data_IF_886916119988
#
_entry.id   IF_886916119988
#
_cell.length_a   1.000
_cell.length_b   1.000
_cell.length_c   1.000
_cell.angle_alpha   90.00
_cell.angle_beta   90.00
_cell.angle_gamma   90.00
#
_symmetry.space_group_name_H-M   'P 1'
#
loop_
_entity.id
_entity.type
_entity.pdbx_description
1 polymer ?
#
# COMPACT_ATOMS: atom_id res chain seq x y z
N UNK A 1 12.40 27.81 4.59
CA UNK A 1 11.32 27.50 4.74
C UNK A 1 11.43 25.75 3.91
N UNK A 2 12.27 25.52 3.25
CA UNK A 2 12.42 24.07 2.58
C UNK A 2 13.04 22.80 3.32
N UNK A 3 13.59 23.83 4.83
CA UNK A 3 13.93 22.52 5.89
C UNK A 3 12.68 22.63 6.96
N UNK A 4 11.65 23.29 7.08
CA UNK A 4 10.90 22.49 8.24
C UNK A 4 9.88 21.92 8.13
N UNK A 5 9.75 21.46 6.07
CA UNK A 5 8.59 20.39 5.20
C UNK A 5 9.28 18.42 5.37
N UNK A 6 10.87 19.08 6.37
CA UNK A 6 11.11 17.54 7.06
C UNK A 6 11.02 16.76 8.50
N UNK A 7 10.81 17.81 8.85
CA UNK A 7 10.24 17.27 10.30
C UNK A 7 8.63 17.44 11.08
N UNK A 8 7.78 17.82 10.04
CA UNK A 8 6.58 17.01 10.61
C UNK A 8 7.06 15.39 10.08
N UNK A 9 6.88 14.97 10.97
CA UNK A 9 7.52 13.11 10.85
C UNK A 9 6.70 12.54 10.12
N UNK A 10 7.05 11.73 9.12
CA UNK A 10 6.36 10.88 8.45
C UNK A 10 4.44 10.00 9.30
N UNK A 11 6.07 10.23 10.53
CA UNK A 11 4.57 9.64 11.85
C UNK A 11 3.54 10.49 12.41
N UNK A 12 3.51 11.75 12.05
CA UNK A 12 2.68 13.04 12.30
C UNK A 12 1.61 12.91 11.01
N UNK A 13 2.09 12.73 9.98
CA UNK A 13 1.37 12.59 8.51
C UNK A 13 0.33 11.69 8.62
N UNK A 14 1.19 10.53 9.53
CA UNK A 14 0.47 9.40 9.16
C UNK A 14 -0.83 9.20 9.98
N UNK A 15 -0.51 9.83 11.08
CA UNK A 15 -1.33 9.64 12.72
C UNK A 15 -2.65 10.32 12.12
N UNK A 16 -2.01 11.40 11.41
CA UNK A 16 -3.59 12.69 10.87
C UNK A 16 -4.31 11.87 10.16
N UNK A 17 -3.91 11.21 9.48
CA UNK A 17 -4.10 10.22 8.01
C UNK A 17 -5.47 9.36 8.76
N UNK A 18 -4.67 8.66 9.66
CA UNK A 18 -5.10 7.53 10.25
C UNK A 18 -6.36 7.71 11.04
N UNK A 19 -5.87 9.06 11.74
CA UNK A 19 -7.04 9.61 12.34
C UNK A 19 -8.18 9.96 11.95
N UNK A 20 -7.82 10.88 10.77
CA UNK A 20 -9.22 11.29 9.69
C UNK A 20 -10.07 10.03 9.22
N UNK A 21 -9.11 9.53 8.69
CA UNK A 21 -9.61 8.23 8.11
C UNK A 21 -10.94 7.16 8.95
N UNK A 22 -10.67 7.28 10.72
CA UNK A 22 -10.81 6.36 11.56
C UNK A 22 -12.54 7.26 11.86
N UNK A 23 -11.94 8.56 12.27
CA UNK A 23 -13.22 9.55 12.11
C UNK A 23 -14.61 9.68 11.33
N UNK A 24 -13.87 9.52 9.89
CA UNK A 24 -14.74 9.32 8.92
C UNK A 24 -15.59 7.52 8.58
N UNK A 25 -14.44 6.78 8.64
CA UNK A 25 -15.13 5.56 8.55
C UNK A 25 -16.12 5.19 9.84
N UNK A 26 -15.49 5.62 10.89
CA UNK A 26 -16.34 4.98 12.45
C UNK A 26 -17.72 5.47 12.01
N UNK A 27 -18.33 6.72 12.05
CA UNK A 27 -19.60 6.76 11.63
C UNK A 27 -20.57 6.00 10.69
N UNK A 28 -19.45 5.93 9.56
CA UNK A 28 -20.18 5.31 8.45
C UNK A 28 -20.49 3.61 8.68
N UNK A 29 -19.40 3.26 8.89
CA UNK A 29 -19.35 2.24 9.77
C UNK A 29 -20.89 1.56 10.73
N UNK A 30 -21.06 2.74 11.97
CA UNK A 30 -22.22 2.77 12.51
C UNK A 30 -23.43 2.82 12.32
N UNK A 31 -23.43 3.24 11.13
CA UNK A 31 -24.82 4.06 10.36
C UNK A 31 -25.04 2.82 9.60
N UNK A 32 -24.18 2.00 9.02
CA UNK A 32 -24.59 1.02 7.80
C UNK A 32 -24.69 -0.68 7.88
N UNK A 33 -24.22 -0.93 9.19
CA UNK A 33 -23.99 -1.84 9.73
C UNK A 33 -23.97 -2.29 11.21
N UNK A 34 -24.15 -1.00 11.90
CA UNK A 34 -24.30 -1.10 13.35
C UNK A 34 -22.57 -1.75 14.27
N UNK A 35 -22.88 -1.81 15.17
CA UNK A 35 -22.07 -2.20 16.33
C UNK A 35 -22.25 -3.45 17.05
N UNK A 36 -22.03 -4.94 16.46
CA UNK A 36 -21.73 -5.69 17.17
C UNK A 36 -20.53 -6.37 17.60
N UNK A 37 -20.31 -6.29 18.35
CA UNK A 37 -18.92 -7.06 19.08
C UNK A 37 -18.95 -8.38 19.02
N UNK A 38 -20.21 -9.01 19.63
CA UNK A 38 -20.43 -10.02 20.02
C UNK A 38 -20.08 -11.12 19.30
N UNK A 39 -19.40 -11.25 17.74
CA UNK A 39 -19.61 -12.47 16.80
C UNK A 39 -17.62 -12.35 16.65
N UNK A 40 -17.48 -11.53 17.69
CA UNK A 40 -15.23 -11.19 17.35
C UNK A 40 -14.93 -11.97 18.52
N UNK A 41 -14.31 -13.25 17.60
CA UNK A 41 -13.34 -14.06 18.36
C UNK A 41 -11.73 -13.13 18.87
N UNK A 42 -11.21 -14.36 19.56
CA UNK A 42 -10.14 -13.64 20.36
C UNK A 42 -9.05 -14.02 18.60
N UNK A 43 -9.11 -14.49 17.97
CA UNK A 43 -9.13 -15.06 16.89
C UNK A 43 -8.59 -13.82 15.51
N UNK A 44 -10.14 -13.23 16.28
CA UNK A 44 -10.36 -11.80 15.08
C UNK A 44 -9.57 -10.56 15.69
N UNK A 45 -9.87 -10.21 16.72
CA UNK A 45 -8.60 -9.53 17.38
C UNK A 45 -7.22 -9.48 17.64
N UNK A 46 -6.66 -10.77 17.11
CA UNK A 46 -5.57 -11.06 17.05
C UNK A 46 -5.18 -10.74 15.39
N UNK A 47 -6.15 -11.28 14.50
CA UNK A 47 -5.97 -11.14 12.78
C UNK A 47 -5.53 -9.55 12.76
N UNK A 48 -6.58 -8.98 13.73
CA UNK A 48 -6.79 -7.24 13.34
C UNK A 48 -5.26 -6.46 13.79
N UNK A 49 -4.82 -7.02 15.38
CA UNK A 49 -3.47 -6.67 16.00
C UNK A 49 -2.61 -6.43 14.78
N UNK A 50 -2.50 -7.93 14.47
CA UNK A 50 -1.48 -8.42 13.57
C UNK A 50 -1.46 -7.69 12.26
N UNK A 51 -2.67 -7.44 11.47
CA UNK A 51 -2.96 -7.02 10.30
C UNK A 51 -2.36 -4.87 10.98
N UNK A 52 -2.59 -4.52 11.88
CA UNK A 52 -2.19 -3.23 11.96
C UNK A 52 -0.84 -3.01 12.63
N UNK A 53 0.11 -3.76 12.82
CA UNK A 53 1.41 -3.77 13.22
C UNK A 53 2.11 -4.01 12.07
N UNK A 54 1.83 -5.43 11.45
CA UNK A 54 2.45 -6.16 10.29
C UNK A 54 1.99 -5.24 9.38
N UNK A 55 1.11 -5.45 8.89
CA UNK A 55 0.41 -4.82 7.70
C UNK A 55 0.73 -2.98 7.37
N UNK A 56 0.02 -2.81 7.96
CA UNK A 56 -0.11 -1.03 8.21
C UNK A 56 0.98 -0.22 8.75
N UNK A 57 1.48 -0.78 10.17
CA UNK A 57 2.50 0.07 10.66
C UNK A 57 4.19 -0.14 10.37
N UNK A 58 4.12 -1.32 9.99
CA UNK A 58 5.50 -1.79 9.59
C UNK A 58 5.87 -1.27 7.92
N UNK A 59 4.47 -1.50 6.75
CA UNK A 59 4.64 -0.77 5.65
C UNK A 59 4.93 0.28 5.52
N UNK A 60 4.10 1.43 6.09
CA UNK A 60 4.30 2.56 6.61
C UNK A 60 5.85 3.11 6.91
N UNK A 61 6.37 2.60 7.69
CA UNK A 61 7.82 2.67 8.50
C UNK A 61 8.74 2.37 7.08
N UNK A 62 8.60 1.05 6.16
CA UNK A 62 9.52 0.85 5.61
C UNK A 62 9.17 1.89 4.45
N UNK A 63 7.81 2.47 4.11
CA UNK A 63 7.66 3.23 2.84
C UNK A 63 8.65 4.65 3.08
N UNK A 64 8.30 4.93 4.06
CA UNK A 64 9.22 6.19 4.78
C UNK A 64 10.26 6.04 4.79
N UNK A 65 10.81 5.21 5.36
CA UNK A 65 12.49 4.72 4.83
C UNK A 65 12.74 5.09 3.29
N UNK A 66 12.26 3.72 2.56
CA UNK A 66 12.98 3.58 1.53
C UNK A 66 12.14 5.55 0.67
N UNK A 67 11.23 6.26 1.12
CA UNK A 67 11.22 7.48 0.49
C UNK A 67 12.19 8.61 1.18
N UNK A 68 12.55 8.38 2.23
CA UNK A 68 13.89 9.47 2.48
C UNK A 68 14.87 8.95 2.43
N UNK A 69 15.15 7.71 2.13
CA UNK A 69 17.12 6.79 1.48
C UNK A 69 17.16 7.02 0.10
N UNK A 70 15.74 6.71 -0.69
CA UNK A 70 15.95 6.71 -2.05
C UNK A 70 15.29 7.94 -3.00
N UNK A 71 14.27 8.50 -2.38
CA UNK A 71 13.13 9.34 -2.61
C UNK A 71 11.66 8.80 -3.34
N UNK A 72 11.12 9.23 -3.62
CA UNK A 72 9.58 9.37 -3.90
C UNK A 72 9.61 8.38 -5.20
N UNK A 73 10.66 8.35 -5.89
CA UNK A 73 10.35 7.96 -7.15
C UNK A 73 11.16 6.37 -7.08
N UNK A 74 11.74 6.03 -6.24
CA UNK A 74 12.09 4.42 -5.84
C UNK A 74 11.14 3.94 -5.12
N UNK A 75 10.26 4.51 -4.68
CA UNK A 75 8.88 3.94 -3.44
C UNK A 75 7.72 3.62 -4.38
N UNK A 76 7.99 4.76 -5.93
CA UNK A 76 6.95 4.33 -6.64
C UNK A 76 7.03 3.01 -7.21
N UNK A 77 8.46 2.88 -7.57
CA UNK A 77 8.83 1.66 -8.48
C UNK A 77 8.71 0.16 -7.39
N UNK A 78 8.80 0.14 -6.69
CA UNK A 78 8.60 -0.85 -5.50
C UNK A 78 6.86 -0.92 -5.15
N UNK A 79 6.08 -0.01 -5.25
CA UNK A 79 4.91 -0.01 -5.25
C UNK A 79 4.05 -0.57 -6.47
N UNK A 80 4.65 -0.80 -7.79
CA UNK A 80 4.55 -1.49 -8.65
C UNK A 80 4.57 -2.97 -8.62
N UNK A 81 5.42 -3.26 -7.39
CA UNK A 81 6.17 -4.81 -7.77
C UNK A 81 4.59 -5.75 -6.85
N UNK A 82 4.39 -4.68 -5.99
CA UNK A 82 3.26 -5.34 -4.62
C UNK A 82 2.03 -5.94 -5.22
N UNK A 83 1.50 -5.74 -6.36
CA UNK A 83 0.72 -6.82 -6.75
C UNK A 83 0.92 -7.85 -7.15
N UNK A 84 2.13 -8.00 -8.15
CA UNK A 84 2.75 -9.22 -8.47
C UNK A 84 3.30 -9.96 -7.22
N UNK A 85 3.87 -9.58 -6.05
CA UNK A 85 4.13 -9.96 -4.86
C UNK A 85 3.22 -10.47 -4.15
N UNK A 86 2.73 -10.01 -4.13
CA UNK A 86 1.00 -10.56 -3.14
C UNK A 86 0.55 -11.51 -3.97
N UNK A 87 0.29 -11.41 -5.26
CA UNK A 87 -0.26 -12.66 -5.79
C UNK A 87 0.29 -13.82 -5.88
N UNK A 88 1.66 -13.76 -5.99
CA UNK A 88 2.56 -15.03 -5.33
C UNK A 88 2.35 -15.34 -4.17
N UNK A 89 2.92 -14.35 -3.13
CA UNK A 89 2.17 -14.89 -2.01
C UNK A 89 0.90 -15.68 -1.26
N UNK A 90 -0.30 -14.84 -2.26
CA UNK A 90 -1.75 -15.48 -2.18
C UNK A 90 -1.54 -17.39 -2.49
N UNK A 91 -1.02 -17.51 -3.91
CA UNK A 91 -1.01 -18.79 -4.09
C UNK A 91 -0.27 -19.87 -2.86
N UNK A 92 0.85 -19.44 -2.72
CA UNK A 92 1.62 -20.09 -1.57
C UNK A 92 1.16 -19.96 -0.07
N UNK A 93 0.96 -18.70 0.13
CA UNK A 93 -0.07 -19.24 1.77
C UNK A 93 -1.33 -19.34 1.82
N UNK A 94 -1.91 -18.95 0.47
CA UNK A 94 -3.57 -18.82 1.00
C UNK A 94 -4.17 -20.15 0.16
N UNK A 95 -3.21 -21.04 -0.88
CA UNK A 95 -3.51 -21.89 -1.57
C UNK A 95 -4.76 -21.74 -2.87
N UNK A 96 -4.77 -20.27 -3.47
CA UNK A 96 -5.75 -19.47 -3.67
C UNK A 96 -5.22 -19.83 -5.50
N UNK A 97 -6.47 -20.09 -6.21
CA UNK A 97 -6.10 -20.77 -7.50
C UNK A 97 -5.91 -19.28 -8.05
N UNK A 98 -5.15 -19.18 -9.15
CA UNK A 98 -4.51 -18.01 -9.99
C UNK A 98 -5.71 -18.07 -11.04
N UNK A 99 -7.14 -17.36 -10.95
CA UNK A 99 -7.82 -17.11 -12.58
C UNK A 99 -7.50 -16.58 -13.36
N UNK A 100 -8.05 -16.98 -14.48
CA UNK A 100 -7.77 -15.94 -15.64
C UNK A 100 -7.77 -14.41 -15.86
N UNK A 101 -8.93 -14.05 -14.71
CA UNK A 101 -8.83 -12.85 -14.40
C UNK A 101 -7.63 -11.68 -14.23
N UNK A 102 -7.38 -12.57 -12.93
CA UNK A 102 -5.62 -12.43 -12.29
C UNK A 102 -4.83 -11.91 -13.19
N UNK A 103 -4.41 -13.21 -13.90
CA UNK A 103 -3.53 -12.56 -15.04
C UNK A 103 -3.64 -11.87 -15.98
N UNK A 104 -5.28 -11.36 -16.39
CA UNK A 104 -5.29 -10.46 -17.28
C UNK A 104 -4.93 -8.95 -16.46
N UNK A 105 -4.84 -9.14 -15.36
CA UNK A 105 -5.16 -7.85 -14.14
C UNK A 105 -3.32 -7.84 -14.22
N UNK A 106 -2.50 -9.13 -13.65
CA UNK A 106 -1.23 -8.69 -14.29
C UNK A 106 -0.60 -7.88 -15.06
N UNK A 107 -1.00 -8.95 -16.24
CA UNK A 107 -0.23 -8.22 -17.23
C UNK A 107 -0.95 -6.73 -17.42
N UNK A 108 -1.87 -6.32 -17.13
CA UNK A 108 -2.30 -4.98 -17.48
C UNK A 108 -1.58 -4.05 -16.53
N UNK A 109 -0.95 -4.24 -15.16
CA UNK A 109 -0.32 -3.48 -14.38
C UNK A 109 1.25 -3.95 -15.21
N UNK A 110 1.34 -4.76 -15.63
CA UNK A 110 3.07 -5.07 -16.07
C UNK A 110 3.14 -3.97 -17.22
N UNK A 111 2.18 -3.90 -17.92
CA UNK A 111 2.00 -3.26 -19.47
C UNK A 111 1.80 -1.77 -18.97
N UNK A 112 1.18 -1.44 -18.09
CA UNK A 112 1.18 0.08 -17.70
C UNK A 112 2.31 0.63 -17.10
N UNK A 113 3.12 -0.17 -16.28
CA UNK A 113 4.97 0.00 -15.76
C UNK A 113 5.57 0.31 -16.91
N UNK A 114 5.54 -1.05 -17.88
CA UNK A 114 6.42 -0.36 -19.16
C UNK A 114 6.01 0.68 -20.01
N UNK A 115 4.78 0.94 -20.19
CA UNK A 115 4.40 2.35 -20.93
C UNK A 115 4.40 3.77 -19.96
N UNK A 116 4.76 3.57 -18.84
CA UNK A 116 5.71 4.85 -18.02
C UNK A 116 6.93 4.77 -17.81
N UNK A 117 7.62 3.63 -17.50
CA UNK A 117 8.91 3.38 -18.03
C UNK A 117 9.41 4.06 -18.93
N UNK A 118 8.77 3.47 -19.84
CA UNK A 118 9.58 3.20 -21.48
C UNK A 118 9.52 4.83 -22.19
N UNK A 119 8.66 5.63 -21.92
CA UNK A 119 8.89 7.16 -21.90
C UNK A 119 9.35 7.85 -21.38
N UNK A 120 10.48 7.29 -20.16
CA UNK A 120 11.40 8.26 -19.47
C UNK A 120 12.67 7.79 -20.32
N UNK A 121 13.37 6.70 -20.63
CA UNK A 121 14.26 5.97 -21.50
C UNK A 121 14.53 7.21 -23.19
N UNK A 122 13.35 7.28 -23.46
CA UNK A 122 13.33 8.06 -24.65
C UNK A 122 13.48 9.33 -25.06
N UNK A 123 13.50 9.89 -23.88
CA UNK A 123 13.62 11.34 -23.50
C UNK A 123 15.18 11.81 -22.78
N UNK A 124 16.39 10.37 -23.42
CA UNK A 124 17.54 10.63 -22.64
C UNK A 124 18.45 10.00 -23.83
N UNK A 125 17.88 10.10 -25.11
CA UNK A 125 18.73 9.66 -26.22
C UNK A 125 18.84 11.37 -26.76
N UNK A 126 20.68 11.86 -26.73
CA UNK A 126 20.92 12.81 -27.03
C UNK A 126 20.70 13.44 -28.40
N UNK A 127 19.90 14.44 -28.96
CA UNK A 127 19.70 15.02 -30.41
C UNK A 127 20.91 14.72 -30.79
N UNK A 128 20.91 13.68 -32.12
CA UNK A 128 21.97 13.67 -33.00
C UNK A 128 22.33 14.81 -34.05
#
# INVERSE_FOLDING_TARGET
MRKQMQQLSAFDVTAVRLTVATLIVLPLALLLRGFDLSQVTMAGWLSLVYAAIVGAFSAQMLAFHITKKFGAIAFSLVSYVIPVVAAIAGVLWLDETITLWMVAGMVLIGGGILLINGRRSLKLLPPT
#
